data_IF_972209791079
#
_entry.id   IF_972209791079
#
_cell.length_a   1.000
_cell.length_b   1.000
_cell.length_c   1.000
_cell.angle_alpha   90.00
_cell.angle_beta   90.00
_cell.angle_gamma   90.00
#
_symmetry.space_group_name_H-M   'P 1'
#
loop_
_entity.id
_entity.type
_entity.pdbx_description
1 polymer ?
#
# COMPACT_ATOMS: atom_id res chain seq x y z
N UNK A 1 -7.25 5.56 -7.98
CA UNK A 1 -6.79 4.05 -8.79
C UNK A 1 -7.91 3.30 -8.76
N UNK A 2 -8.77 2.29 -9.79
CA UNK A 2 -9.43 1.34 -9.93
C UNK A 2 -9.52 0.83 -9.06
N UNK A 3 -8.46 -0.03 -8.53
CA UNK A 3 -8.61 -0.91 -7.37
C UNK A 3 -8.75 -0.68 -6.15
N UNK A 4 -8.83 0.41 -5.58
CA UNK A 4 -8.64 0.85 -3.99
C UNK A 4 -10.19 0.97 -3.42
N UNK A 5 -11.06 0.84 -3.89
CA UNK A 5 -12.43 0.98 -3.84
C UNK A 5 -13.54 -0.22 -4.41
N UNK A 6 -12.61 -1.57 -4.47
CA UNK A 6 -12.93 -2.85 -4.86
C UNK A 6 -11.99 -3.87 -4.45
N UNK A 7 -12.27 -4.02 -3.63
CA UNK A 7 -11.24 -5.35 -2.47
C UNK A 7 -11.24 -6.87 -3.08
N UNK A 8 -12.14 -7.03 -4.01
CA UNK A 8 -11.49 -8.09 -5.04
C UNK A 8 -10.63 -8.03 -6.20
N UNK A 9 -10.90 -6.39 -6.98
CA UNK A 9 -9.79 -6.64 -7.48
C UNK A 9 -8.73 -5.89 -6.87
N UNK A 10 -8.44 -5.30 -5.84
CA UNK A 10 -7.18 -5.74 -5.08
C UNK A 10 -6.92 -7.30 -4.96
N UNK A 11 -7.30 -8.08 -4.36
CA UNK A 11 -6.43 -9.64 -4.53
C UNK A 11 -6.45 -10.08 -5.82
N UNK A 12 -7.16 -10.00 -6.47
CA UNK A 12 -7.18 -10.55 -8.45
C UNK A 12 -5.84 -10.13 -8.79
N UNK A 13 -5.58 -8.92 -8.60
CA UNK A 13 -4.25 -7.80 -9.14
C UNK A 13 -3.00 -7.73 -8.36
N UNK A 14 -3.23 -8.94 -7.33
CA UNK A 14 -2.02 -9.61 -6.28
C UNK A 14 -1.74 -10.93 -7.15
N UNK A 15 -2.40 -11.62 -7.02
CA UNK A 15 -2.50 -12.58 -7.76
C UNK A 15 -2.13 -13.15 -8.98
N UNK A 16 -2.79 -11.83 -9.70
CA UNK A 16 -2.00 -11.78 -10.86
C UNK A 16 -0.71 -11.37 -11.34
N UNK A 17 -0.14 -10.68 -10.23
CA UNK A 17 1.04 -9.92 -10.13
C UNK A 17 2.00 -11.16 -10.01
N UNK A 18 1.54 -11.76 -9.01
CA UNK A 18 2.48 -13.29 -8.27
C UNK A 18 2.64 -14.52 -9.30
N UNK A 19 1.56 -14.67 -10.14
CA UNK A 19 1.98 -15.52 -11.34
C UNK A 19 2.51 -15.08 -12.54
N UNK A 20 2.83 -14.01 -12.76
CA UNK A 20 3.18 -12.81 -13.77
C UNK A 20 5.10 -13.34 -13.12
N UNK A 21 5.18 -13.27 -12.25
CA UNK A 21 6.82 -13.07 -11.70
C UNK A 21 7.11 -14.49 -11.52
N UNK A 22 6.59 -15.76 -11.74
CA UNK A 22 7.13 -17.18 -11.34
C UNK A 22 7.94 -17.23 -12.68
N UNK A 23 7.36 -17.43 -13.89
CA UNK A 23 8.45 -17.39 -15.06
C UNK A 23 9.30 -16.62 -15.05
N UNK A 24 9.80 -15.25 -14.28
CA UNK A 24 10.86 -15.12 -13.98
C UNK A 24 12.17 -14.89 -12.69
N UNK A 25 11.74 -16.45 -12.06
CA UNK A 25 12.39 -16.70 -10.93
C UNK A 25 12.26 -16.02 -9.76
N UNK A 26 11.51 -14.64 -9.82
CA UNK A 26 11.24 -14.23 -8.82
C UNK A 26 9.28 -14.16 -7.67
N UNK A 27 9.76 -14.45 -6.32
CA UNK A 27 8.69 -14.85 -5.68
C UNK A 27 8.54 -13.56 -5.16
N UNK A 28 6.93 -13.15 -5.08
CA UNK A 28 6.68 -11.72 -4.50
C UNK A 28 6.25 -11.77 -3.46
N UNK A 29 5.47 -13.42 -2.60
CA UNK A 29 5.19 -13.42 -1.49
C UNK A 29 6.88 -14.09 -0.96
N UNK A 30 6.91 -12.88 -0.20
CA UNK A 30 8.10 -13.12 0.90
C UNK A 30 7.74 -14.24 2.16
N UNK A 31 6.48 -14.10 2.63
CA UNK A 31 6.11 -14.83 3.62
C UNK A 31 4.63 -15.46 3.38
N UNK A 32 4.19 -16.22 3.97
CA UNK A 32 2.78 -17.02 3.47
C UNK A 32 2.75 -17.82 2.07
N UNK A 33 1.72 -18.27 1.93
CA UNK A 33 1.20 -18.94 0.56
C UNK A 33 0.44 -18.45 0.00
N UNK A 34 0.36 -18.59 -1.36
CA UNK A 34 -0.32 -18.06 -2.65
C UNK A 34 -2.15 -18.47 -1.97
N UNK A 35 -2.46 -19.31 -1.28
CA UNK A 35 -3.79 -19.95 -0.75
C UNK A 35 -3.95 -18.61 0.42
N UNK A 36 -3.16 -18.27 0.92
CA UNK A 36 -3.53 -17.17 2.05
C UNK A 36 -4.20 -16.11 1.52
N UNK A 37 -3.90 -15.36 0.34
CA UNK A 37 -4.12 -14.37 -0.43
C UNK A 37 -5.39 -14.68 -0.62
N UNK A 38 -6.16 -15.94 -1.27
CA UNK A 38 -7.60 -16.59 -1.43
C UNK A 38 -8.35 -16.73 -0.50
N UNK A 39 -7.67 -16.81 0.81
CA UNK A 39 -8.75 -17.05 2.21
C UNK A 39 -8.81 -15.38 2.84
N UNK A 40 -8.12 -14.76 2.07
CA UNK A 40 -8.45 -13.22 2.71
C UNK A 40 -9.04 -12.43 2.05
N UNK A 41 -9.22 -12.96 0.30
CA UNK A 41 -10.60 -12.63 -0.47
C UNK A 41 -11.80 -13.24 0.04
N UNK A 42 -11.33 -13.94 -0.01
CA UNK A 42 -13.28 -14.52 0.67
C UNK A 42 -13.68 -14.30 2.19
N UNK A 43 -12.75 -13.83 2.77
CA UNK A 43 -12.91 -13.06 4.44
C UNK A 43 -13.91 -11.62 4.08
N UNK A 44 -13.18 -10.96 2.85
CA UNK A 44 -13.54 -9.60 2.48
C UNK A 44 -14.73 -9.34 2.31
N UNK A 45 -15.68 -10.60 1.52
CA UNK A 45 -17.08 -10.49 1.35
C UNK A 45 -17.72 -10.50 2.52
N UNK A 46 -17.41 -10.55 3.85
CA UNK A 46 -17.81 -10.78 5.54
C UNK A 46 -17.40 -9.12 5.98
N UNK A 47 -16.14 -9.09 5.53
CA UNK A 47 -15.66 -7.97 6.37
C UNK A 47 -14.86 -6.78 5.56
N UNK A 48 -14.85 -5.41 6.29
CA UNK A 48 -14.50 -4.64 5.48
C UNK A 48 -12.86 -4.79 5.41
N UNK A 49 -12.49 -3.85 3.85
CA UNK A 49 -10.96 -3.76 3.85
C UNK A 49 -10.70 -2.34 4.04
N UNK A 50 -10.36 -1.88 5.17
CA UNK A 50 -9.13 -0.85 5.15
C UNK A 50 -8.32 -0.56 4.82
N UNK A 51 -7.55 -0.25 3.55
CA UNK A 51 -6.19 0.39 3.13
C UNK A 51 -6.08 1.96 3.89
N UNK A 52 -4.58 1.63 4.34
CA UNK A 52 -4.08 2.90 4.87
C UNK A 52 -2.87 3.17 4.69
N UNK A 53 -2.46 3.94 4.51
CA UNK A 53 -1.23 4.70 3.45
C UNK A 53 -0.40 5.16 4.58
N UNK A 54 0.81 4.64 4.51
CA UNK A 54 1.88 4.98 5.49
C UNK A 54 3.65 5.31 4.59
N UNK A 55 4.19 6.37 4.68
CA UNK A 55 5.42 6.89 4.10
C UNK A 55 6.54 7.03 5.45
N UNK A 56 6.97 6.12 5.60
CA UNK A 56 7.94 5.71 6.50
C UNK A 56 9.30 6.11 5.61
N UNK A 57 9.58 7.31 6.63
CA UNK A 57 10.73 8.28 6.04
C UNK A 57 11.64 8.36 7.55
N UNK A 58 12.85 6.85 8.04
CA UNK A 58 13.49 6.78 8.29
C UNK A 58 14.79 8.40 8.92
N UNK A 59 15.23 8.76 7.62
CA UNK A 59 16.15 9.49 7.15
C UNK A 59 16.19 10.73 8.12
N UNK A 60 14.72 11.22 7.91
CA UNK A 60 14.22 12.67 8.34
C UNK A 60 13.48 12.51 9.78
N UNK A 61 14.16 13.37 10.36
CA UNK A 61 13.30 14.40 12.10
C UNK A 61 12.88 15.22 11.53
N UNK A 62 11.64 14.81 11.96
CA UNK A 62 10.45 15.92 12.33
C UNK A 62 11.00 17.41 12.92
N UNK A 63 11.73 17.52 13.94
CA UNK A 63 11.71 18.32 14.47
C UNK A 63 13.22 19.21 13.52
N UNK A 64 14.15 18.70 12.51
CA UNK A 64 14.80 19.04 11.75
C UNK A 64 14.27 18.81 10.04
N UNK A 65 13.22 18.90 9.71
CA UNK A 65 12.68 18.63 8.11
C UNK A 65 13.11 19.80 7.59
N UNK A 66 13.29 20.53 6.30
CA UNK A 66 13.00 21.35 5.71
C UNK A 66 12.08 21.66 4.97
N UNK A 67 11.60 22.78 4.41
CA UNK A 67 10.48 22.79 3.70
C UNK A 67 10.67 22.71 2.46
N UNK A 68 11.49 21.68 1.94
CA UNK A 68 11.50 21.08 0.37
C UNK A 68 11.21 19.49 1.32
N UNK A 69 11.35 19.13 1.97
CA UNK A 69 11.37 17.59 2.43
C UNK A 69 9.65 18.02 2.63
N UNK A 70 9.28 18.85 3.59
CA UNK A 70 7.92 18.89 3.43
C UNK A 70 7.06 19.44 2.35
N UNK A 71 7.64 20.11 1.13
CA UNK A 71 6.73 20.21 0.24
C UNK A 71 6.61 18.98 -0.19
N UNK A 72 7.36 17.86 -0.98
CA UNK A 72 7.77 16.28 -1.41
C UNK A 72 6.27 15.86 -1.25
N UNK A 73 6.16 15.50 0.66
CA UNK A 73 5.22 14.94 1.67
C UNK A 73 4.21 15.38 1.52
N UNK A 74 3.71 16.76 1.46
CA UNK A 74 2.66 17.27 0.98
C UNK A 74 2.13 17.38 -0.15
N UNK A 75 2.76 17.56 -1.48
CA UNK A 75 2.12 16.92 -2.64
C UNK A 75 2.03 15.14 -2.27
N UNK A 76 2.59 14.65 -1.95
CA UNK A 76 2.65 12.99 -2.27
C UNK A 76 1.08 12.99 -1.30
N UNK A 77 1.01 13.46 0.10
CA UNK A 77 -0.13 13.50 0.73
C UNK A 77 -1.26 13.87 -0.07
N UNK A 78 -1.48 15.22 -0.67
CA UNK A 78 -2.31 15.44 -1.52
C UNK A 78 -3.14 14.56 -2.90
N UNK A 79 -1.44 13.98 -3.40
CA UNK A 79 -2.05 12.93 -4.71
C UNK A 79 -2.37 11.79 -3.86
N UNK A 80 -2.25 10.99 -3.00
CA UNK A 80 -2.80 9.95 -2.18
C UNK A 80 -4.16 10.55 -1.61
N UNK A 81 -4.66 11.17 -1.07
CA UNK A 81 -6.00 11.90 -0.37
C UNK A 81 -6.74 12.21 -1.71
N UNK A 82 -6.46 12.57 -2.86
CA UNK A 82 -7.51 12.61 -3.96
C UNK A 82 -7.32 11.88 -5.07
N UNK A 83 -6.50 10.62 -4.58
CA UNK A 83 -6.74 9.41 -5.29
C UNK A 83 -7.31 8.53 -4.56
N UNK A 84 -7.30 8.48 -3.55
CA UNK A 84 -7.39 7.26 -2.80
C UNK A 84 -8.88 7.81 -1.49
N UNK A 85 -9.03 8.95 -1.33
CA UNK A 85 -9.68 9.80 -0.15
C UNK A 85 -9.16 9.46 1.16
N UNK A 86 -8.36 8.63 1.31
CA UNK A 86 -7.55 7.84 2.49
C UNK A 86 -6.50 8.99 3.12
N UNK A 87 -6.47 8.86 4.52
CA UNK A 87 -5.28 10.12 4.91
C UNK A 87 -4.25 9.17 5.10
N UNK A 88 -3.00 10.06 4.59
CA UNK A 88 -1.39 9.45 5.22
C UNK A 88 -0.91 9.75 6.04
N UNK A 89 -0.25 8.68 6.25
CA UNK A 89 0.63 9.17 7.83
C UNK A 89 2.16 8.93 7.67
N UNK A 90 2.92 9.82 8.06
CA UNK A 90 4.03 9.97 7.84
C UNK A 90 4.73 9.38 9.31
N UNK A 91 6.05 8.22 9.08
CA UNK A 91 6.73 7.96 10.34
C UNK A 91 8.10 8.40 10.16
N UNK A 92 8.71 9.75 10.66
CA UNK A 92 10.08 9.34 11.12
C UNK A 92 10.40 9.43 11.97
N UNK A 93 12.29 9.89 11.82
CA UNK A 93 12.99 9.13 13.03
C UNK A 93 11.92 10.72 14.05
N UNK A 94 12.60 9.85 15.21
CA UNK A 94 12.77 10.51 16.58
C UNK A 94 12.98 11.72 16.66
#
# INVERSE_FOLDING_TARGET
MKWLHTEEKFFNRLLHRYQQSLPKGFDRILKGEPMDLELLRNKCHDHEVVFRFVIVQPAISAAKISSDQLAVLGTSYSYIKSVSGSDVKVITSA
#
